data_IF_159319271707
#
_entry.id   IF_159319271707
#
_cell.length_a   1.000
_cell.length_b   1.000
_cell.length_c   1.000
_cell.angle_alpha   90.00
_cell.angle_beta   90.00
_cell.angle_gamma   90.00
#
_symmetry.space_group_name_H-M   'P 1'
#
loop_
_entity.id
_entity.type
_entity.pdbx_description
1 polymer ?
#
# COMPACT_ATOMS: atom_id res chain seq x y z
N UNK A 1 16.87 -9.52 -37.23
CA UNK A 1 17.85 -9.64 -35.91
C UNK A 1 17.12 -9.44 -34.51
N UNK A 2 17.32 -10.54 -34.37
CA UNK A 2 17.22 -11.23 -31.94
C UNK A 2 17.78 -10.59 -31.56
N UNK A 3 17.28 -9.34 -30.98
CA UNK A 3 17.72 -8.46 -29.88
C UNK A 3 17.67 -10.33 -29.29
N UNK A 4 18.93 -10.21 -28.17
CA UNK A 4 19.51 -11.29 -27.30
C UNK A 4 18.72 -10.27 -25.91
N UNK A 5 17.59 -11.12 -25.20
CA UNK A 5 16.96 -10.44 -23.64
C UNK A 5 17.90 -9.46 -23.33
N UNK A 6 17.66 -8.45 -22.96
CA UNK A 6 18.68 -7.39 -21.99
C UNK A 6 18.54 -8.60 -20.80
N UNK A 7 19.47 -9.08 -20.12
CA UNK A 7 19.33 -9.65 -18.42
C UNK A 7 19.66 -8.08 -17.86
N UNK A 8 19.08 -7.62 -17.00
CA UNK A 8 19.56 -6.66 -16.18
C UNK A 8 19.89 -7.18 -14.66
N UNK A 9 19.46 -8.13 -14.36
CA UNK A 9 20.46 -8.74 -13.09
C UNK A 9 21.63 -9.14 -12.71
N UNK A 10 22.75 -9.16 -13.80
CA UNK A 10 24.20 -8.81 -13.77
C UNK A 10 24.06 -7.65 -13.43
N UNK A 11 25.09 -7.14 -12.24
CA UNK A 11 25.77 -6.14 -11.94
C UNK A 11 27.37 -5.67 -12.28
N UNK A 12 26.96 -4.75 -13.54
CA UNK A 12 28.13 -4.11 -14.67
C UNK A 12 28.60 -2.60 -13.47
N UNK A 13 29.94 -2.84 -12.67
CA UNK A 13 29.76 -1.01 -11.92
C UNK A 13 30.20 -0.43 -13.11
N UNK A 14 30.38 -0.23 -13.80
CA UNK A 14 30.90 0.45 -15.05
C UNK A 14 30.11 1.53 -15.87
N UNK A 15 28.69 0.31 -15.53
CA UNK A 15 27.34 1.12 -16.37
C UNK A 15 26.28 0.66 -15.65
N UNK A 16 25.27 1.55 -15.75
CA UNK A 16 23.99 1.60 -14.72
C UNK A 16 23.20 0.21 -15.97
N UNK A 17 22.53 -0.57 -15.30
CA UNK A 17 21.36 -1.66 -15.86
C UNK A 17 20.26 -0.50 -15.89
N UNK A 18 19.84 -0.74 -17.06
CA UNK A 18 18.31 -0.35 -17.56
C UNK A 18 17.25 -0.71 -16.67
N UNK A 19 16.38 0.49 -16.68
CA UNK A 19 15.00 -0.10 -15.63
C UNK A 19 13.75 -0.39 -16.27
N UNK A 20 13.62 -0.15 -17.52
CA UNK A 20 12.70 -0.75 -18.17
C UNK A 20 13.38 -1.24 -19.74
N UNK A 21 12.43 -2.72 -20.02
CA UNK A 21 13.01 -3.50 -20.27
C UNK A 21 11.92 -3.96 -21.50
N UNK A 22 12.02 -4.18 -23.15
CA UNK A 22 10.87 -4.52 -23.67
C UNK A 22 10.33 -3.03 -23.81
N UNK A 23 10.48 -1.79 -24.09
CA UNK A 23 9.69 -1.03 -24.52
C UNK A 23 10.23 -0.01 -25.07
N UNK A 24 10.34 0.23 -26.80
CA UNK A 24 10.70 1.20 -27.66
C UNK A 24 10.16 2.50 -27.29
N UNK A 25 9.00 2.79 -27.39
CA UNK A 25 8.39 4.27 -27.24
C UNK A 25 6.95 4.43 -26.18
N UNK A 26 6.56 5.52 -25.82
CA UNK A 26 5.99 5.83 -25.17
C UNK A 26 4.62 5.36 -24.95
N UNK A 27 4.00 5.18 -26.46
CA UNK A 27 2.92 4.92 -26.74
C UNK A 27 2.73 2.99 -25.64
N UNK A 28 3.76 2.34 -26.22
CA UNK A 28 3.55 1.21 -25.47
C UNK A 28 3.44 0.73 -24.28
N UNK A 29 4.00 2.06 -23.51
CA UNK A 29 3.72 1.42 -22.01
C UNK A 29 2.69 2.29 -21.91
N UNK A 30 1.93 3.31 -22.36
CA UNK A 30 0.70 3.70 -22.36
C UNK A 30 -0.13 2.59 -22.41
N UNK A 31 -0.20 2.21 -23.29
CA UNK A 31 -1.05 1.26 -24.52
C UNK A 31 -1.06 0.16 -22.76
N UNK A 32 0.42 -0.59 -22.35
CA UNK A 32 0.31 -1.62 -21.32
C UNK A 32 -0.29 -1.67 -20.14
N UNK A 33 -0.03 -0.37 -19.64
CA UNK A 33 -0.96 0.27 -18.00
C UNK A 33 -2.52 0.69 -18.20
N UNK A 34 -2.77 1.15 -19.54
CA UNK A 34 -4.07 1.39 -19.68
C UNK A 34 -5.19 -0.24 -19.86
N UNK A 35 -4.19 -1.42 -20.43
CA UNK A 35 -5.15 -2.38 -20.88
C UNK A 35 -5.64 -3.24 -19.38
N UNK A 36 -5.43 -2.72 -18.08
CA UNK A 36 -5.40 -2.89 -16.99
C UNK A 36 -7.44 -2.48 -16.57
N UNK A 37 -7.05 -1.03 -17.31
CA UNK A 37 -8.29 -0.15 -16.79
C UNK A 37 -9.73 -0.42 -17.78
N UNK A 38 -8.71 -0.79 -19.18
CA UNK A 38 -9.51 -0.89 -20.19
C UNK A 38 -10.28 -2.17 -20.56
N UNK A 39 -9.73 -3.23 -20.16
CA UNK A 39 -10.65 -4.72 -19.77
C UNK A 39 -11.62 -4.77 -19.44
N UNK A 40 -12.51 -5.56 -20.55
CA UNK A 40 -13.60 -5.52 -20.52
C UNK A 40 -14.38 -6.53 -19.00
N UNK A 41 -13.43 -7.15 -18.69
CA UNK A 41 -13.56 -7.69 -16.61
C UNK A 41 -12.72 -7.62 -16.59
N UNK A 42 -12.27 -7.23 -15.10
CA UNK A 42 -11.24 -7.65 -14.34
C UNK A 42 -11.56 -9.17 -13.90
N UNK A 43 -9.91 -9.89 -13.56
CA UNK A 43 -9.84 -11.16 -13.44
C UNK A 43 -10.01 -11.47 -12.07
N UNK A 44 -10.77 -13.30 -12.40
CA UNK A 44 -11.64 -13.71 -10.81
C UNK A 44 -10.45 -13.44 -10.05
N UNK A 45 -9.61 -13.31 -9.40
CA UNK A 45 -8.85 -12.75 -8.35
C UNK A 45 -9.17 -11.93 -7.77
N UNK A 46 -9.31 -10.46 -8.51
CA UNK A 46 -10.23 -9.31 -8.65
C UNK A 46 -11.32 -9.26 -7.40
N UNK A 47 -11.97 -9.91 -7.94
CA UNK A 47 -13.53 -10.62 -7.52
C UNK A 47 -13.20 -10.60 -6.02
N UNK A 48 -12.62 -12.04 -5.94
CA UNK A 48 -12.27 -13.18 -5.25
C UNK A 48 -11.51 -12.25 -3.80
N UNK A 49 -10.61 -10.99 -4.06
CA UNK A 49 -9.87 -10.47 -3.34
C UNK A 49 -10.58 -9.23 -2.30
N UNK A 50 -11.30 -8.59 -3.25
CA UNK A 50 -12.60 -7.89 -2.96
C UNK A 50 -13.79 -8.06 -1.94
N UNK A 51 -14.41 -9.10 -2.11
CA UNK A 51 -15.16 -9.88 -1.56
C UNK A 51 -14.05 -10.07 -0.17
N UNK A 52 -13.47 -10.84 -0.21
CA UNK A 52 -12.93 -11.10 1.38
C UNK A 52 -11.93 -9.66 1.86
N UNK A 53 -11.90 -8.39 1.31
CA UNK A 53 -11.32 -7.32 1.82
C UNK A 53 -12.73 -6.38 2.61
N UNK A 54 -13.86 -6.62 1.39
CA UNK A 54 -15.24 -6.09 2.29
C UNK A 54 -15.81 -6.35 3.14
N UNK A 55 -15.94 -8.03 3.27
CA UNK A 55 -15.99 -9.02 4.49
C UNK A 55 -15.12 -8.46 5.95
N UNK A 56 -13.97 -8.58 5.80
CA UNK A 56 -12.88 -7.72 6.77
C UNK A 56 -13.16 -6.43 7.10
N UNK A 57 -13.73 -5.45 6.11
CA UNK A 57 -13.79 -4.21 6.67
C UNK A 57 -14.88 -4.03 6.68
N UNK A 58 -16.28 -5.39 6.48
CA UNK A 58 -17.81 -4.83 7.27
C UNK A 58 -17.23 -5.56 9.32
N UNK A 59 -16.74 -6.60 9.30
CA UNK A 59 -16.43 -7.11 10.38
C UNK A 59 -15.80 -6.09 11.33
N UNK A 60 -14.88 -5.36 11.20
CA UNK A 60 -13.89 -4.41 11.37
C UNK A 60 -15.32 -3.36 11.95
N UNK A 61 -16.11 -2.68 11.19
CA UNK A 61 -17.08 -1.84 10.81
C UNK A 61 -18.32 -1.83 12.51
N UNK A 62 -18.35 -3.30 12.25
CA UNK A 62 -19.56 -4.23 13.45
C UNK A 62 -19.02 -3.96 13.92
N UNK A 63 -17.74 -4.46 14.79
CA UNK A 63 -17.22 -4.68 16.03
C UNK A 63 -16.58 -2.90 16.75
N UNK A 64 -16.52 -1.68 15.90
CA UNK A 64 -16.41 -0.75 16.33
C UNK A 64 -17.85 -0.15 16.42
N UNK A 65 -18.80 -0.33 15.78
CA UNK A 65 -20.20 -0.04 16.40
C UNK A 65 -20.59 -0.53 18.01
N UNK A 66 -19.93 -2.32 17.84
CA UNK A 66 -20.02 -2.87 19.14
C UNK A 66 -18.93 -2.67 20.20
N UNK A 67 -17.82 -1.61 20.17
CA UNK A 67 -17.40 -1.09 21.25
C UNK A 67 -17.61 0.08 21.49
N UNK A 68 -18.66 0.95 20.60
CA UNK A 68 -19.48 2.10 21.13
C UNK A 68 -20.42 1.92 22.01
N UNK A 69 -21.11 0.98 21.44
CA UNK A 69 -22.35 0.95 22.55
C UNK A 69 -21.72 0.31 24.06
N UNK A 70 -20.98 -1.00 23.84
CA UNK A 70 -20.65 -1.61 25.63
C UNK A 70 -19.24 -0.82 26.20
N UNK A 71 -18.45 0.34 25.34
CA UNK A 71 -17.72 0.77 25.59
C UNK A 71 -16.12 0.67 25.93
N UNK A 72 -15.27 0.85 25.49
CA UNK A 72 -13.27 0.67 25.70
C UNK A 72 -13.57 -0.42 26.30
N UNK A 73 -13.65 -0.78 27.91
CA UNK A 73 -13.38 -1.93 28.20
C UNK A 73 -13.29 -3.49 27.91
N UNK A 74 -14.08 -3.69 26.43
CA UNK A 74 -14.03 -4.58 25.37
C UNK A 74 -12.80 -5.03 25.24
N UNK A 75 -11.35 -4.29 25.30
CA UNK A 75 -10.58 -4.86 24.91
C UNK A 75 -9.50 -5.08 25.46
N UNK A 76 -10.31 -5.21 27.28
CA UNK A 76 -9.49 -5.60 28.04
C UNK A 76 -7.89 -5.08 28.59
N UNK A 77 -8.28 -3.73 28.17
CA UNK A 77 -7.01 -2.77 28.72
C UNK A 77 -7.04 -2.67 30.26
N UNK A 78 -5.93 -3.06 30.73
CA UNK A 78 -6.19 -3.21 32.98
C UNK A 78 -5.07 -2.06 33.16
N UNK A 79 -5.01 -1.67 34.34
CA UNK A 79 -4.31 -0.62 35.25
C UNK A 79 -3.16 -1.56 35.51
N UNK A 80 -1.91 -1.18 35.24
CA UNK A 80 -1.56 -0.25 34.72
C UNK A 80 -1.03 -0.17 33.45
N UNK A 81 -1.11 -1.62 32.59
CA UNK A 81 -1.60 -1.01 30.71
C UNK A 81 -2.13 -0.61 30.39
N UNK A 82 -2.86 0.61 29.94
CA UNK A 82 -4.46 1.22 29.61
C UNK A 82 -4.14 1.16 28.40
N UNK A 83 -2.75 1.15 27.59
CA UNK A 83 -2.68 1.43 26.39
C UNK A 83 -2.36 0.09 25.76
N UNK A 84 -3.28 -0.90 24.84
CA UNK A 84 -3.14 -1.96 24.31
C UNK A 84 -2.84 -2.06 22.79
N UNK A 85 -3.71 -2.98 21.99
CA UNK A 85 -3.70 -2.97 20.92
C UNK A 85 -4.48 -2.03 19.92
N UNK A 86 -5.41 -0.60 20.18
CA UNK A 86 -5.38 -0.11 19.84
C UNK A 86 -4.18 1.05 19.21
N UNK A 87 -3.22 1.57 19.92
CA UNK A 87 -2.33 2.25 20.45
C UNK A 87 -1.24 1.58 19.15
N UNK A 88 -0.93 0.39 19.69
CA UNK A 88 -0.06 -0.68 18.69
C UNK A 88 -0.72 -1.00 17.21
N UNK A 89 -1.95 -1.01 16.85
CA UNK A 89 -2.41 -0.83 15.49
C UNK A 89 -2.11 0.26 15.07
N UNK A 90 -2.29 1.94 15.65
CA UNK A 90 -2.36 2.96 15.20
C UNK A 90 -0.89 3.42 14.78
N UNK A 91 -0.03 2.74 15.79
CA UNK A 91 1.66 3.29 15.52
C UNK A 91 1.89 2.04 14.04
N UNK A 92 1.55 0.99 13.96
CA UNK A 92 2.00 0.04 13.20
C UNK A 92 1.80 0.43 11.42
N UNK A 93 0.09 1.09 11.77
CA UNK A 93 0.09 1.85 10.13
C UNK A 93 0.04 3.42 9.94
N UNK A 94 0.86 3.86 10.93
CA UNK A 94 1.47 5.11 10.53
C UNK A 94 2.97 4.80 10.23
N UNK A 95 3.56 3.72 10.63
CA UNK A 95 4.81 2.99 10.01
C UNK A 95 4.49 2.66 9.03
N UNK A 96 3.58 2.18 8.32
CA UNK A 96 3.51 1.83 6.73
C UNK A 96 3.20 2.55 6.40
N UNK A 97 2.49 3.90 6.48
CA UNK A 97 2.30 5.59 6.14
C UNK A 97 3.95 6.02 5.58
N UNK A 98 4.73 6.09 6.31
CA UNK A 98 6.66 5.88 5.97
C UNK A 98 7.01 5.56 5.18
N UNK A 99 6.82 4.26 5.17
CA UNK A 99 7.61 3.83 3.91
C UNK A 99 6.94 4.66 2.25
N UNK A 100 5.98 4.72 2.73
CA UNK A 100 5.04 5.41 1.07
C UNK A 100 5.68 6.78 0.69
N UNK A 101 5.48 7.76 1.90
CA UNK A 101 6.83 8.86 1.99
C UNK A 101 7.99 9.14 2.17
N UNK A 102 8.84 7.74 2.15
CA UNK A 102 9.86 7.82 1.22
C UNK A 102 10.52 7.79 0.06
N UNK A 103 9.84 6.47 -0.23
CA UNK A 103 9.55 6.22 -1.97
C UNK A 103 9.15 7.70 -2.59
N UNK A 104 8.30 8.12 -1.99
CA UNK A 104 7.72 9.54 -2.96
C UNK A 104 8.60 10.37 -3.26
N UNK A 105 8.51 11.31 -1.65
CA UNK A 105 9.36 12.57 -1.32
C UNK A 105 11.26 12.21 -1.28
N UNK A 106 11.43 11.36 -0.73
CA UNK A 106 13.20 10.95 0.03
C UNK A 106 13.66 10.28 -1.25
N UNK A 107 13.18 9.48 -2.08
CA UNK A 107 14.06 8.72 -3.52
C UNK A 107 13.87 10.53 -4.51
N UNK A 108 13.09 10.89 -4.40
CA UNK A 108 13.05 12.11 -5.67
C UNK A 108 13.91 12.92 -5.31
N UNK A 109 14.08 12.97 -3.99
CA UNK A 109 15.31 14.60 -3.20
C UNK A 109 16.69 13.86 -3.63
N UNK A 110 16.83 12.69 -3.53
CA UNK A 110 18.49 11.63 -4.49
C UNK A 110 18.20 11.41 -5.59
N UNK A 111 17.13 11.63 -6.23
CA UNK A 111 17.47 11.88 -7.80
C UNK A 111 17.49 10.44 -8.61
N UNK A 112 16.72 9.16 -7.23
CA UNK A 112 16.53 7.95 -7.76
C UNK A 112 15.55 7.75 -9.10
N UNK A 113 16.13 7.09 -9.83
CA UNK A 113 15.36 7.35 -11.07
C UNK A 113 14.30 5.95 -11.25
N UNK A 114 14.22 4.57 -10.72
CA UNK A 114 13.93 3.33 -10.08
C UNK A 114 12.57 3.29 -9.49
N UNK A 115 12.53 4.80 -8.52
CA UNK A 115 11.49 4.75 -7.81
C UNK A 115 10.05 5.18 -8.67
N UNK A 116 9.85 5.39 -9.97
CA UNK A 116 9.22 5.88 -10.95
C UNK A 116 7.65 4.86 -11.34
N UNK A 117 8.48 3.54 -11.37
CA UNK A 117 7.56 2.55 -11.78
C UNK A 117 6.93 2.16 -10.29
N UNK A 118 6.91 2.68 -9.18
CA UNK A 118 6.02 1.92 -7.32
C UNK A 118 5.50 3.28 -7.45
N UNK A 119 6.08 4.59 -7.91
CA UNK A 119 5.63 5.61 -7.04
C UNK A 119 4.09 5.66 -6.38
N UNK A 120 3.00 5.66 -7.58
CA UNK A 120 2.13 5.99 -7.39
C UNK A 120 1.25 4.69 -6.51
N UNK A 121 2.02 3.06 -6.69
CA UNK A 121 1.30 2.91 -5.82
C UNK A 121 2.06 3.24 -4.31
N UNK A 122 3.05 3.26 -3.96
CA UNK A 122 3.32 4.00 -2.59
C UNK A 122 2.29 4.82 -1.88
N UNK A 123 2.27 6.04 -2.95
CA UNK A 123 1.27 6.83 -2.39
C UNK A 123 -0.18 6.46 -1.99
N UNK A 124 -0.56 5.66 -2.99
CA UNK A 124 -1.85 5.35 -2.31
C UNK A 124 -1.74 4.02 -1.26
N UNK A 125 -1.05 3.64 -1.00
CA UNK A 125 -0.64 2.65 0.28
C UNK A 125 -0.31 3.91 1.16
N UNK A 126 0.12 4.83 1.41
CA UNK A 126 0.41 6.05 2.16
C UNK A 126 -1.09 6.31 2.95
N UNK A 127 -2.34 6.69 1.87
CA UNK A 127 -3.53 7.30 1.94
C UNK A 127 -4.60 6.38 2.68
N UNK A 128 -4.19 4.76 2.17
CA UNK A 128 -4.61 4.15 3.07
C UNK A 128 -4.44 3.24 4.02
N UNK A 129 -3.15 3.39 4.11
CA UNK A 129 -2.67 3.27 5.73
C UNK A 129 -2.74 5.06 6.92
N UNK A 130 -2.97 6.22 6.38
CA UNK A 130 -3.49 6.93 7.32
C UNK A 130 -4.84 6.92 7.60
N UNK A 131 -5.62 6.57 6.37
CA UNK A 131 -7.13 6.34 6.93
C UNK A 131 -7.37 5.19 8.04
N UNK A 132 -6.88 4.12 7.71
CA UNK A 132 -6.91 3.31 8.79
C UNK A 132 -6.17 3.54 10.29
N UNK A 133 -5.00 4.33 10.28
CA UNK A 133 -4.47 4.54 11.30
C UNK A 133 -5.10 6.21 12.46
N UNK A 134 -6.12 6.59 11.23
CA UNK A 134 -6.81 7.86 11.83
C UNK A 134 -8.11 7.20 12.81
N UNK A 135 -8.35 6.10 12.26
CA UNK A 135 -9.51 5.65 13.10
C UNK A 135 -8.99 5.16 14.59
N UNK A 136 -8.44 4.79 14.86
CA UNK A 136 -7.76 4.39 16.33
C UNK A 136 -8.15 5.13 17.37
N UNK A 137 -7.12 6.82 17.24
CA UNK A 137 -7.27 7.50 18.02
C UNK A 137 -8.89 8.37 18.63
N UNK A 138 -9.54 7.69 17.23
CA UNK A 138 -10.78 8.25 17.53
C UNK A 138 -11.77 7.12 18.16
N UNK A 139 -11.54 6.10 18.36
CA UNK A 139 -12.34 4.79 19.07
C UNK A 139 -11.62 4.13 20.26
N UNK A 140 -10.26 4.61 20.52
CA UNK A 140 -10.07 4.62 21.82
C UNK A 140 -10.41 5.06 22.50
N UNK A 141 -10.71 6.28 22.59
CA UNK A 141 -10.52 7.27 23.61
C UNK A 141 -12.48 7.00 24.31
N UNK A 142 -13.02 6.90 25.71
CA UNK A 142 -13.74 6.51 26.55
C UNK A 142 -13.44 6.14 27.67
#
# INVERSE_FOLDING_TARGET
MTTMPIDNTIEDPRQRSPLVLGHEDFGTVTEEICLVNEAPKPPKAWYVTLVISALAAGMLVAMIGYLILTGVGVWGNNSPVMWGFPIVNFVFWVGIGHAGTLISAILFLFRQKWRTSINRFAEAMTIFAVICAGLYPGIHIG
#
